data_IF_504732075513
#
_entry.id   IF_504732075513
#
_cell.length_a   1.000
_cell.length_b   1.000
_cell.length_c   1.000
_cell.angle_alpha   90.00
_cell.angle_beta   90.00
_cell.angle_gamma   90.00
#
_symmetry.space_group_name_H-M   'P 1'
#
loop_
_entity.id
_entity.type
_entity.pdbx_description
1 polymer ?
#
# COMPACT_ATOMS: atom_id res chain seq x y z
N UNK A 1 9.63 -6.40 23.63
CA UNK A 1 8.73 -5.96 22.02
C UNK A 1 9.90 -5.06 21.48
N UNK A 2 10.43 -5.32 20.28
CA UNK A 2 11.66 -4.47 19.68
C UNK A 2 10.39 -3.15 19.33
N UNK A 3 11.28 -2.13 20.08
CA UNK A 3 10.41 -0.17 20.00
C UNK A 3 10.91 -0.05 18.49
N UNK A 4 12.27 -0.20 17.60
CA UNK A 4 12.68 -0.11 16.65
C UNK A 4 11.49 -0.35 15.41
N UNK A 5 11.45 -2.26 15.60
CA UNK A 5 10.64 -2.94 14.88
C UNK A 5 9.32 -2.07 14.28
N UNK A 6 8.61 -1.38 15.72
CA UNK A 6 7.41 -1.19 15.57
C UNK A 6 7.49 0.36 14.97
N UNK A 7 8.29 1.01 15.31
CA UNK A 7 8.41 2.66 15.00
C UNK A 7 8.69 2.52 12.79
N UNK A 8 9.08 1.55 12.17
CA UNK A 8 9.45 1.33 11.13
C UNK A 8 8.29 0.78 10.57
N UNK A 9 7.25 -0.05 11.22
CA UNK A 9 6.14 -0.55 10.81
C UNK A 9 4.74 0.19 11.09
N UNK A 10 5.29 1.53 11.40
CA UNK A 10 4.34 2.13 11.86
C UNK A 10 4.51 3.12 10.87
N UNK A 11 5.78 3.51 10.31
CA UNK A 11 6.11 4.12 8.89
C UNK A 11 5.62 3.76 8.15
N UNK A 12 5.99 2.53 7.68
CA UNK A 12 5.56 1.94 6.39
C UNK A 12 4.00 2.09 5.91
N UNK A 13 3.33 1.58 7.81
CA UNK A 13 1.70 1.83 7.20
C UNK A 13 1.06 3.58 7.30
N UNK A 14 2.10 4.60 7.32
CA UNK A 14 1.56 6.02 6.75
C UNK A 14 2.46 6.16 5.39
N UNK A 15 3.26 5.44 4.88
CA UNK A 15 3.52 5.47 3.61
C UNK A 15 2.63 4.76 2.80
N UNK A 16 1.98 3.78 2.95
CA UNK A 16 1.03 3.01 2.65
C UNK A 16 -0.13 4.02 2.55
N UNK A 17 -0.70 4.48 3.75
CA UNK A 17 -1.85 5.56 3.56
C UNK A 17 -1.52 7.02 2.78
N UNK A 18 -0.68 7.05 2.82
CA UNK A 18 -0.35 8.18 1.50
C UNK A 18 -0.07 7.94 0.32
N UNK A 19 0.46 6.85 -0.04
CA UNK A 19 0.44 5.82 -1.37
C UNK A 19 -1.07 6.23 -2.08
N UNK A 20 -2.36 5.62 -1.19
CA UNK A 20 -3.39 5.12 -1.48
C UNK A 20 -4.42 6.46 -1.59
N UNK A 21 -4.00 7.73 -0.91
CA UNK A 21 -4.42 8.64 -0.73
C UNK A 21 -4.14 9.65 -2.45
N UNK A 22 -2.82 9.41 -2.37
CA UNK A 22 -2.57 10.05 -3.94
C UNK A 22 -2.84 9.17 -5.00
N UNK A 23 -2.69 8.33 -5.00
CA UNK A 23 -3.03 7.35 -6.40
C UNK A 23 -4.47 6.20 -6.09
N UNK A 24 -4.94 6.08 -5.27
CA UNK A 24 -6.46 5.43 -5.66
C UNK A 24 -7.41 6.12 -5.13
N UNK A 25 -7.48 7.86 -5.11
CA UNK A 25 -8.58 8.88 -4.70
C UNK A 25 -9.60 8.91 -5.46
N UNK A 26 -10.81 9.55 -5.20
CA UNK A 26 -11.65 9.98 -6.26
C UNK A 26 -11.73 9.70 -7.84
N UNK A 27 -10.58 10.55 -7.91
CA UNK A 27 -10.37 10.97 -9.40
C UNK A 27 -9.01 10.27 -9.66
N UNK A 28 -9.20 9.32 -10.43
CA UNK A 28 -7.71 8.07 -10.68
C UNK A 28 -7.51 8.44 -12.01
N UNK A 29 -6.03 7.85 -12.75
CA UNK A 29 -5.84 7.92 -14.04
C UNK A 29 -4.87 6.71 -14.24
N UNK A 30 -5.20 6.09 -15.21
CA UNK A 30 -3.93 4.88 -15.36
C UNK A 30 -2.63 4.85 -15.11
N UNK A 31 -1.96 6.42 -15.55
CA UNK A 31 -0.75 6.69 -14.75
C UNK A 31 -0.92 6.64 -13.17
N UNK A 32 -1.62 7.34 -12.77
CA UNK A 32 -1.11 7.31 -11.00
C UNK A 32 -1.77 6.13 -10.44
N UNK A 33 -2.07 5.22 -11.03
CA UNK A 33 -2.70 3.86 -10.51
C UNK A 33 -1.39 3.25 -10.71
N UNK A 34 -0.61 3.46 -11.84
CA UNK A 34 0.57 2.69 -11.97
C UNK A 34 1.45 2.94 -11.66
N UNK A 35 1.90 4.23 -11.30
CA UNK A 35 2.96 4.32 -10.14
C UNK A 35 2.57 4.42 -8.66
N UNK A 36 1.24 4.25 -8.51
CA UNK A 36 1.14 3.62 -6.77
C UNK A 36 1.44 2.44 -6.83
N UNK A 37 1.16 1.14 -7.76
CA UNK A 37 1.50 0.05 -7.70
C UNK A 37 3.06 -0.26 -8.04
N UNK A 38 3.55 0.64 -8.26
CA UNK A 38 5.45 0.85 -8.54
C UNK A 38 6.07 1.08 -6.71
N UNK A 39 5.28 1.89 -6.75
CA UNK A 39 5.46 2.27 -5.00
C UNK A 39 5.25 0.90 -3.88
N UNK A 40 4.00 0.77 -3.98
CA UNK A 40 3.15 -0.98 -3.41
C UNK A 40 4.50 -1.80 -3.28
N UNK A 41 5.03 -1.79 -4.53
CA UNK A 41 6.07 -2.86 -4.70
C UNK A 41 7.45 -2.65 -4.47
N UNK A 42 7.86 -1.73 -4.03
CA UNK A 42 9.16 -0.90 -3.29
C UNK A 42 8.33 -1.33 -1.72
N UNK A 43 7.33 -1.05 -1.26
CA UNK A 43 7.26 -0.96 0.15
C UNK A 43 7.22 -2.58 0.22
N UNK A 44 6.77 -3.91 -0.08
CA UNK A 44 6.78 -4.92 -0.31
C UNK A 44 8.43 -5.33 0.01
N UNK A 45 9.20 -4.70 -1.11
CA UNK A 45 10.81 -4.86 -0.36
C UNK A 45 11.17 -4.75 0.77
N UNK A 46 10.84 -3.55 1.17
CA UNK A 46 11.44 -2.86 2.32
C UNK A 46 10.74 -3.46 3.82
N UNK A 47 9.63 -3.72 3.49
CA UNK A 47 8.68 -5.11 3.93
C UNK A 47 9.59 -6.42 4.60
N UNK A 48 9.90 -6.71 3.65
CA UNK A 48 10.56 -8.31 3.31
C UNK A 48 11.65 -8.09 4.02
N UNK A 49 12.80 -6.77 4.13
CA UNK A 49 13.76 -7.10 4.69
C UNK A 49 13.66 -6.97 6.38
N UNK A 50 12.48 -6.44 7.10
CA UNK A 50 11.88 -6.58 8.32
C UNK A 50 11.49 -7.79 8.93
N UNK A 51 11.02 -8.89 8.14
CA UNK A 51 10.52 -9.98 8.64
C UNK A 51 11.65 -10.98 9.18
N UNK A 52 12.71 -10.90 8.57
CA UNK A 52 13.89 -11.70 8.77
C UNK A 52 13.86 -12.23 10.54
N UNK A 53 13.32 -11.38 11.08
CA UNK A 53 13.65 -11.84 12.65
C UNK A 53 12.49 -12.40 13.27
N UNK A 54 12.29 -13.29 13.98
CA UNK A 54 11.69 -14.36 14.34
C UNK A 54 10.62 -13.93 15.45
N UNK A 55 11.01 -12.68 16.01
CA UNK A 55 9.99 -12.01 16.49
C UNK A 55 8.67 -11.01 15.59
N UNK A 56 7.58 -11.52 15.31
CA UNK A 56 6.39 -10.50 14.56
C UNK A 56 5.89 -9.84 15.46
N UNK A 57 5.43 -8.33 15.34
CA UNK A 57 4.74 -7.86 15.78
C UNK A 57 3.64 -7.42 15.80
N UNK A 58 2.42 -6.87 16.00
CA UNK A 58 0.77 -6.56 16.04
C UNK A 58 0.79 -5.64 14.61
N UNK A 59 1.53 -4.65 14.46
CA UNK A 59 2.39 -3.18 13.33
C UNK A 59 2.80 -3.89 12.71
N UNK A 60 3.97 -4.98 12.50
CA UNK A 60 4.20 -5.82 11.51
C UNK A 60 3.20 -6.19 10.50
N UNK A 61 2.42 -7.25 11.48
CA UNK A 61 1.48 -7.67 10.59
C UNK A 61 -0.18 -6.95 9.93
N UNK A 62 -0.12 -5.68 10.82
CA UNK A 62 -0.97 -4.91 10.06
C UNK A 62 -0.51 -4.10 8.84
N UNK A 63 0.84 -3.85 9.21
CA UNK A 63 1.32 -3.65 7.48
C UNK A 63 1.77 -4.49 6.93
N UNK A 64 1.79 -5.83 6.88
CA UNK A 64 1.59 -6.84 5.53
C UNK A 64 0.15 -6.75 5.27
N UNK A 65 -0.77 -6.54 5.85
CA UNK A 65 -1.88 -6.71 5.66
C UNK A 65 -2.59 -5.66 5.02
N UNK A 66 -2.19 -4.30 5.30
CA UNK A 66 -2.20 -2.94 4.79
C UNK A 66 -2.14 -3.29 3.06
N UNK A 67 -0.62 -3.50 3.20
CA UNK A 67 0.35 -3.49 1.86
C UNK A 67 -0.80 -4.45 0.88
N UNK A 68 -1.44 -5.78 1.28
CA UNK A 68 -2.27 -6.36 0.78
C UNK A 68 -2.91 -6.07 -0.19
N UNK A 69 -4.21 -5.80 1.20
CA UNK A 69 -5.25 -4.99 0.49
C UNK A 69 -5.23 -3.81 -0.46
N UNK A 70 -4.63 -2.79 -0.10
CA UNK A 70 -3.84 -1.67 -0.98
C UNK A 70 -4.05 -2.23 -2.21
N UNK A 71 -2.65 -3.01 -2.53
CA UNK A 71 -2.47 -3.23 -3.46
C UNK A 71 -3.56 -3.90 -4.81
N UNK A 72 -4.58 -4.80 -3.87
CA UNK A 72 -5.40 -5.56 -4.48
C UNK A 72 -6.38 -4.48 -4.80
N UNK A 73 -6.65 -3.06 -4.64
CA UNK A 73 -7.45 -2.19 -4.63
C UNK A 73 -6.84 -1.27 -6.26
N UNK A 74 -5.40 -1.18 -5.75
CA UNK A 74 -5.03 -1.12 -6.79
C UNK A 74 -4.94 -1.47 -8.38
N UNK A 75 -4.94 -2.71 -7.90
CA UNK A 75 -4.76 -3.58 -9.24
C UNK A 75 -6.45 -3.72 -9.78
N UNK A 76 -7.37 -3.97 -8.79
CA UNK A 76 -8.40 -3.90 -9.70
C UNK A 76 -9.15 -2.71 -10.03
N UNK A 77 -8.75 -1.07 -9.78
CA UNK A 77 -8.78 -0.46 -10.22
C UNK A 77 -8.30 0.28 -11.51
N UNK A 78 -7.14 -0.52 -11.71
CA UNK A 78 -6.38 -0.20 -12.99
C UNK A 78 -7.46 -1.26 -13.98
N UNK A 79 -7.67 -2.22 -13.48
CA UNK A 79 -8.49 -3.08 -14.52
C UNK A 79 -10.07 -2.43 -15.06
N UNK A 80 -10.08 -1.50 -14.15
CA UNK A 80 -11.89 -0.69 -14.45
C UNK A 80 -11.12 0.28 -15.30
N UNK A 81 -11.30 0.02 -16.85
CA UNK A 81 -11.45 1.30 -17.59
C UNK A 81 -12.50 2.23 -17.56
N UNK A 82 -13.89 1.84 -17.06
CA UNK A 82 -14.84 2.79 -17.11
C UNK A 82 -14.75 3.44 -15.76
N UNK A 83 -15.82 4.48 -15.67
CA UNK A 83 -16.29 5.55 -14.90
C UNK A 83 -17.34 4.78 -14.14
N UNK A 84 -17.49 4.63 -12.82
CA UNK A 84 -19.05 4.57 -12.11
C UNK A 84 -18.73 4.72 -10.61
N UNK A 85 -19.84 5.70 -10.00
CA UNK A 85 -19.54 5.61 -9.00
C UNK A 85 -18.56 6.74 -8.44
N UNK A 86 -17.99 5.92 -7.58
CA UNK A 86 -16.87 7.34 -6.88
C UNK A 86 -15.53 6.42 -7.51
N UNK A 87 -15.51 5.61 -8.64
CA UNK A 87 -14.53 5.46 -9.52
C UNK A 87 -14.77 6.30 -11.01
N UNK A 88 -13.54 7.44 -10.54
CA UNK A 88 -13.68 8.30 -11.62
C UNK A 88 -12.00 8.22 -12.76
N UNK A 89 -12.45 7.63 -13.85
CA UNK A 89 -11.25 7.93 -14.72
C UNK A 89 -11.37 9.21 -15.39
N UNK A 90 -10.48 9.86 -15.06
CA UNK A 90 -9.71 10.89 -15.86
C UNK A 90 -8.90 10.70 -17.04
#
# INVERSE_FOLDING_TARGET
KDKNLIKKANAIQKEIKKIMWEHAGIVRSHKKIQEGLMRMKQIKKSLAKIKPTTETTREVQEAINMLEVGTSILKSAKKRKKTLGCHFIA
#
